data_IF_097758495477
#
_entry.id   IF_097758495477
#
_cell.length_a   1.000
_cell.length_b   1.000
_cell.length_c   1.000
_cell.angle_alpha   90.00
_cell.angle_beta   90.00
_cell.angle_gamma   90.00
#
_symmetry.space_group_name_H-M   'P 1'
#
loop_
_entity.id
_entity.type
_entity.pdbx_description
1 polymer ?
#
# COMPACT_ATOMS: atom_id res chain seq x y z
N UNK A 1 -11.91 -7.83 15.81
CA UNK A 1 -10.89 -7.48 14.76
C UNK A 1 -9.73 -6.91 15.40
N UNK A 2 -8.43 -7.18 14.80
CA UNK A 2 -7.08 -7.08 15.35
C UNK A 2 -6.28 -6.12 14.29
N UNK A 3 -6.42 -4.67 14.75
CA UNK A 3 -5.57 -3.95 13.63
C UNK A 3 -4.41 -4.10 13.83
N UNK A 4 -3.03 -4.01 13.11
CA UNK A 4 -1.75 -3.49 12.73
C UNK A 4 -1.45 -2.41 11.72
N UNK A 5 -0.45 -1.43 12.10
CA UNK A 5 -0.46 -0.92 11.28
C UNK A 5 1.36 -0.38 11.06
N UNK A 6 1.51 -0.31 9.88
CA UNK A 6 3.39 -0.18 10.16
C UNK A 6 3.63 1.37 9.31
N UNK A 7 4.61 2.27 9.00
CA UNK A 7 5.25 3.30 8.36
C UNK A 7 6.62 3.19 8.72
N UNK A 8 7.19 3.70 7.58
CA UNK A 8 8.36 4.04 7.74
C UNK A 8 8.58 5.82 8.51
N UNK A 9 8.05 6.22 7.90
CA UNK A 9 7.93 7.60 9.16
C UNK A 9 7.57 7.45 10.42
N UNK A 10 8.06 7.66 11.35
CA UNK A 10 7.84 7.90 12.72
C UNK A 10 6.52 8.96 12.87
N UNK A 11 6.86 9.93 12.27
CA UNK A 11 6.19 11.14 11.93
C UNK A 11 4.41 10.25 12.15
N UNK A 12 4.24 10.28 10.68
CA UNK A 12 3.31 9.36 10.34
C UNK A 12 2.42 8.21 11.52
N UNK A 13 3.46 7.51 11.74
CA UNK A 13 3.10 6.72 12.94
C UNK A 13 2.25 7.08 14.36
N UNK A 14 3.24 8.55 14.81
CA UNK A 14 2.21 9.18 15.65
C UNK A 14 1.19 9.87 15.72
N UNK A 15 1.32 10.49 14.14
CA UNK A 15 -0.26 10.90 13.88
C UNK A 15 -1.16 9.74 13.81
N UNK A 16 -0.90 8.75 13.15
CA UNK A 16 -2.16 7.52 12.93
C UNK A 16 -2.46 7.09 14.81
N UNK A 17 -1.36 7.14 15.42
CA UNK A 17 -1.75 7.04 17.20
C UNK A 17 -2.73 7.68 17.56
N UNK A 18 -2.44 8.88 17.30
CA UNK A 18 -3.37 9.77 17.89
C UNK A 18 -4.64 9.99 17.05
N UNK A 19 -4.95 9.62 15.95
CA UNK A 19 -6.52 9.65 15.12
C UNK A 19 -6.69 8.53 15.47
N UNK A 20 -6.13 7.24 16.01
CA UNK A 20 -6.79 5.66 16.07
C UNK A 20 -7.43 6.51 17.67
N UNK A 21 -6.61 7.38 18.73
CA UNK A 21 -7.34 7.14 19.95
C UNK A 21 -8.19 8.04 19.56
N UNK A 22 -8.30 9.37 18.96
CA UNK A 22 -9.79 10.29 19.17
C UNK A 22 -10.42 9.32 18.34
N UNK A 23 -10.58 8.20 17.03
CA UNK A 23 -11.77 7.04 16.70
C UNK A 23 -12.07 5.89 17.62
N UNK A 24 -10.99 6.07 18.85
CA UNK A 24 -11.70 4.46 19.81
C UNK A 24 -11.61 3.97 19.28
N UNK A 25 -10.30 3.75 17.98
CA UNK A 25 -10.26 1.96 17.34
C UNK A 25 -8.73 1.70 17.92
N UNK A 26 -8.73 0.63 18.47
CA UNK A 26 -7.83 0.10 19.34
C UNK A 26 -7.03 -0.73 17.14
N UNK A 27 -5.99 -0.03 17.38
CA UNK A 27 -4.63 -0.49 16.39
C UNK A 27 -3.58 -0.12 17.16
N UNK A 28 -2.81 -1.84 16.95
CA UNK A 28 -0.76 -1.32 17.13
C UNK A 28 -0.47 -0.63 16.12
N UNK A 29 0.70 -0.07 16.39
CA UNK A 29 1.59 0.58 15.43
C UNK A 29 2.68 0.48 15.41
N UNK A 30 3.67 0.34 14.52
CA UNK A 30 5.46 0.35 15.02
C UNK A 30 5.98 1.08 13.26
N UNK A 31 6.99 1.59 13.82
CA UNK A 31 7.49 2.03 12.40
C UNK A 31 8.86 0.71 12.15
N UNK A 32 8.28 0.20 10.74
CA UNK A 32 8.59 -0.50 9.78
C UNK A 32 9.25 -0.04 8.35
N UNK A 33 10.00 -0.18 7.83
CA UNK A 33 10.10 -0.67 6.31
C UNK A 33 9.68 -1.50 5.88
N UNK A 34 8.28 -1.83 5.23
CA UNK A 34 7.27 -2.32 4.94
C UNK A 34 7.27 -3.31 6.32
N UNK A 35 7.21 -5.19 6.09
CA UNK A 35 7.90 -5.96 6.80
C UNK A 35 8.63 -6.32 7.39
N UNK A 36 9.46 -5.66 7.92
CA UNK A 36 10.91 -5.45 8.37
C UNK A 36 10.66 -5.63 10.12
N UNK A 37 9.95 -4.92 10.35
CA UNK A 37 9.58 -5.43 11.64
C UNK A 37 8.10 -5.95 12.31
N UNK A 38 7.81 -6.37 11.38
CA UNK A 38 6.73 -7.18 11.31
C UNK A 38 6.68 -9.36 11.43
N UNK A 39 6.34 -9.51 12.38
CA UNK A 39 6.55 -11.24 12.97
C UNK A 39 4.83 -11.36 12.95
N UNK A 40 4.33 -10.93 12.66
CA UNK A 40 3.02 -11.55 12.72
C UNK A 40 1.91 -12.17 11.38
N UNK A 41 1.20 -12.71 11.13
CA UNK A 41 0.22 -13.14 9.94
C UNK A 41 -0.98 -13.08 10.23
N UNK A 42 -1.58 -12.30 9.36
CA UNK A 42 -2.62 -11.15 8.67
C UNK A 42 -3.72 -12.42 7.98
N UNK A 43 -4.90 -11.79 8.27
CA UNK A 43 -5.95 -12.37 6.79
C UNK A 43 -6.16 -11.31 6.18
N UNK A 44 -5.88 -9.81 6.10
CA UNK A 44 -5.69 -8.64 5.00
C UNK A 44 -5.16 -8.08 5.35
N UNK A 45 -3.80 -7.80 4.28
CA UNK A 45 -3.06 -6.75 4.17
C UNK A 45 -3.73 -5.81 3.31
N UNK A 46 -3.71 -4.29 3.51
CA UNK A 46 -3.74 -3.31 2.96
C UNK A 46 -2.88 -2.24 2.99
N UNK A 47 -2.48 -2.01 1.11
CA UNK A 47 -1.38 -0.93 1.12
C UNK A 47 -1.40 0.43 0.25
N UNK A 48 -1.39 0.78 0.12
CA UNK A 48 -1.62 2.37 -0.23
C UNK A 48 0.20 3.15 -0.62
N UNK A 49 1.10 2.32 -1.34
CA UNK A 49 2.41 2.82 -1.26
C UNK A 49 2.57 4.03 -2.14
N UNK A 50 3.43 4.07 -2.06
CA UNK A 50 4.08 5.15 -3.20
C UNK A 50 4.24 4.77 -4.22
N UNK A 51 3.64 5.66 -5.67
CA UNK A 51 3.52 4.83 -6.96
C UNK A 51 3.24 5.60 -7.78
N UNK A 52 3.66 7.02 -7.60
CA UNK A 52 4.36 7.61 -9.04
C UNK A 52 5.82 8.10 -9.36
N UNK A 53 6.14 7.49 -10.70
CA UNK A 53 7.29 7.94 -11.35
C UNK A 53 7.96 8.55 -10.60
N UNK A 54 9.41 8.57 -10.25
CA UNK A 54 10.56 9.92 -9.52
C UNK A 54 10.32 11.07 -10.78
N UNK A 55 10.59 10.57 -12.10
CA UNK A 55 10.60 12.07 -13.35
C UNK A 55 9.30 12.61 -13.36
N UNK A 56 8.29 12.22 -13.00
CA UNK A 56 6.69 12.69 -12.66
C UNK A 56 6.84 13.77 -11.55
N UNK A 57 7.08 13.60 -10.20
CA UNK A 57 6.73 14.05 -9.40
C UNK A 57 7.27 15.31 -9.56
N UNK A 58 8.03 16.30 -10.16
CA UNK A 58 8.13 17.59 -10.04
C UNK A 58 7.38 18.36 -11.24
N UNK A 59 6.33 17.46 -11.91
CA UNK A 59 5.72 18.09 -12.93
C UNK A 59 4.10 17.69 -12.09
N UNK A 60 3.81 17.07 -10.61
CA UNK A 60 2.93 17.38 -9.93
C UNK A 60 2.11 19.00 -10.06
N UNK A 61 0.99 19.07 -9.57
CA UNK A 61 0.63 21.13 -8.95
C UNK A 61 1.16 21.26 -7.72
N UNK A 62 1.19 22.76 -7.55
CA UNK A 62 2.26 23.38 -6.34
C UNK A 62 2.09 22.21 -4.95
N UNK A 63 0.63 22.48 -5.26
CA UNK A 63 -0.33 21.77 -3.56
C UNK A 63 0.34 19.99 -3.62
N UNK A 64 0.72 19.46 -4.22
CA UNK A 64 1.21 18.22 -3.95
C UNK A 64 2.53 18.08 -3.32
N UNK A 65 3.24 18.73 -4.40
CA UNK A 65 5.00 19.04 -3.94
C UNK A 65 5.02 19.72 -2.72
N UNK A 66 4.25 20.73 -2.48
CA UNK A 66 4.58 21.66 -1.38
C UNK A 66 4.16 20.92 -0.20
N UNK A 67 3.15 20.02 -0.02
CA UNK A 67 2.63 19.57 1.41
C UNK A 67 2.26 17.59 1.39
N UNK A 68 3.03 17.25 0.21
CA UNK A 68 3.34 15.83 0.27
C UNK A 68 4.75 15.46 0.73
N UNK A 69 5.42 14.97 1.46
CA UNK A 69 6.23 13.90 1.75
C UNK A 69 6.80 13.61 0.25
N UNK A 70 8.27 13.58 -0.11
CA UNK A 70 8.44 12.74 -1.58
C UNK A 70 8.79 11.79 -1.50
N UNK A 71 8.96 11.29 -0.15
CA UNK A 71 8.92 9.35 0.12
C UNK A 71 7.91 9.00 0.29
N UNK A 72 6.66 9.64 0.12
CA UNK A 72 5.17 9.10 0.67
C UNK A 72 4.67 9.34 -1.23
N UNK A 73 5.72 9.55 -1.94
CA UNK A 73 5.09 9.93 -3.52
C UNK A 73 5.72 8.92 -4.28
N UNK A 74 6.92 9.11 -4.36
CA UNK A 74 7.50 8.17 -5.26
C UNK A 74 8.16 7.03 -5.11
N UNK A 75 7.49 6.63 -6.14
CA UNK A 75 7.67 4.80 -6.81
C UNK A 75 8.92 4.34 -7.81
N UNK A 76 9.66 5.34 -6.86
CA UNK A 76 10.61 5.20 -8.07
C UNK A 76 10.55 4.94 -9.59
N UNK A 77 11.77 4.59 -10.28
CA UNK A 77 11.48 4.71 -11.79
C UNK A 77 10.50 4.48 -12.78
N UNK A 78 9.87 3.22 -11.67
CA UNK A 78 8.57 3.24 -13.10
C UNK A 78 7.16 3.26 -12.22
N UNK A 79 7.41 3.96 -10.73
CA UNK A 79 6.22 4.17 -10.09
C UNK A 79 5.76 2.47 -9.39
N UNK A 80 6.38 1.38 -9.61
CA UNK A 80 5.76 -0.01 -9.11
C UNK A 80 6.89 -1.21 -8.38
N UNK A 81 8.05 0.01 -7.59
CA UNK A 81 8.95 -0.15 -6.58
C UNK A 81 8.38 -1.17 -5.73
N UNK A 82 7.10 -0.28 -4.94
CA UNK A 82 6.79 -0.89 -3.68
C UNK A 82 5.92 -1.93 -3.74
N UNK A 83 5.09 -1.93 -5.01
CA UNK A 83 4.22 -3.19 -5.30
C UNK A 83 4.95 -4.59 -5.17
N UNK A 84 6.29 -4.37 -6.49
CA UNK A 84 6.95 -5.55 -6.93
C UNK A 84 7.26 -6.03 -5.54
N UNK A 85 7.86 -4.99 -4.20
CA UNK A 85 8.07 -5.70 -2.97
C UNK A 85 7.30 -6.37 -2.11
N UNK A 86 6.12 -5.86 -1.89
CA UNK A 86 5.14 -6.07 -1.10
C UNK A 86 4.43 -7.09 -1.64
N UNK A 87 3.99 -6.98 -2.92
CA UNK A 87 3.69 -8.92 -3.32
C UNK A 87 4.67 -9.93 -3.13
N UNK A 88 5.62 -9.75 -3.39
CA UNK A 88 6.22 -10.76 -3.22
C UNK A 88 6.36 -10.81 -1.87
N UNK A 89 7.02 -10.14 -0.29
CA UNK A 89 7.10 -10.30 0.59
C UNK A 89 5.56 -11.03 1.46
N UNK A 90 4.82 -10.23 0.90
CA UNK A 90 3.26 -10.10 1.84
C UNK A 90 3.01 -11.48 1.80
N UNK A 91 3.42 -12.25 0.81
CA UNK A 91 3.38 -14.06 1.34
C UNK A 91 3.31 -14.87 1.97
N UNK A 92 4.49 -14.23 3.11
CA UNK A 92 5.04 -15.03 4.58
C UNK A 92 4.26 -14.19 5.60
N UNK A 93 3.04 -13.12 5.63
CA UNK A 93 2.53 -12.71 6.33
C UNK A 93 1.08 -12.52 6.41
N UNK A 94 0.63 -13.25 5.11
CA UNK A 94 -0.58 -14.14 4.87
C UNK A 94 -1.00 -15.30 5.55
N UNK A 95 -2.20 -15.07 6.03
CA UNK A 95 -2.96 -16.25 6.41
C UNK A 95 -3.36 -17.12 5.10
N UNK A 96 -3.45 -18.21 4.76
CA UNK A 96 -4.22 -19.14 3.93
C UNK A 96 -5.39 -18.33 3.29
N UNK A 97 -5.41 -17.92 2.21
CA UNK A 97 -7.31 -17.56 2.30
C UNK A 97 -7.38 -15.81 2.29
N UNK A 98 -6.08 -15.24 2.94
CA UNK A 98 -6.08 -14.01 3.17
C UNK A 98 -6.04 -13.32 1.67
N UNK A 99 -6.47 -11.89 1.66
CA UNK A 99 -6.59 -10.60 1.13
C UNK A 99 -5.08 -9.98 0.96
N UNK A 100 -4.53 -9.33 -0.45
CA UNK A 100 -3.78 -8.14 -0.45
C UNK A 100 -4.58 -7.34 -1.03
N UNK A 101 -4.61 -6.13 -1.17
CA UNK A 101 -5.14 -4.82 -1.44
C UNK A 101 -4.79 -3.72 -1.86
N UNK A 102 -4.32 -3.24 -2.50
CA UNK A 102 -3.83 -2.02 -3.09
C UNK A 102 -4.65 -0.86 -3.74
N UNK A 103 -4.06 0.13 -3.10
CA UNK A 103 -4.43 1.39 -4.02
C UNK A 103 -3.58 1.30 -4.88
N UNK A 104 -4.13 1.67 -6.21
CA UNK A 104 -3.05 2.22 -7.50
C UNK A 104 -3.70 3.24 -7.93
N UNK A 105 -2.17 3.87 -8.63
CA UNK A 105 -2.39 4.80 -9.82
C UNK A 105 -3.24 4.64 -10.90
N UNK A 106 -4.07 5.07 -12.10
CA UNK A 106 -5.21 4.98 -12.48
C UNK A 106 -4.92 4.04 -13.62
N UNK A 107 -3.20 4.35 -14.01
CA UNK A 107 -2.58 3.82 -15.44
C UNK A 107 -1.94 2.10 -14.83
N UNK A 108 -1.75 1.86 -13.80
CA UNK A 108 -1.24 0.55 -13.29
C UNK A 108 -2.00 -0.56 -12.63
N UNK A 109 -2.89 -0.70 -13.20
CA UNK A 109 -4.42 -2.22 -12.31
C UNK A 109 -3.93 -3.22 -13.76
N UNK A 110 -3.55 -2.73 -14.87
CA UNK A 110 -2.69 -4.60 -15.34
C UNK A 110 -1.37 -4.80 -14.79
N UNK A 111 -0.40 -4.15 -14.75
CA UNK A 111 1.21 -4.06 -13.94
C UNK A 111 0.68 -4.69 -12.58
N UNK A 112 0.50 -4.05 -12.19
CA UNK A 112 0.06 -5.02 -10.54
C UNK A 112 -0.78 -5.76 -10.31
N UNK A 113 -2.06 -6.31 -11.37
CA UNK A 113 -2.56 -7.81 -11.38
C UNK A 113 -2.15 -8.56 -11.92
N UNK A 114 -1.23 -8.36 -12.90
CA UNK A 114 0.15 -9.15 -13.22
C UNK A 114 0.45 -9.66 -12.39
N UNK A 115 1.87 -8.92 -11.42
CA UNK A 115 2.21 -8.98 -10.45
C UNK A 115 1.53 -10.21 -9.75
N UNK A 116 0.40 -9.76 -9.25
CA UNK A 116 -0.04 -10.55 -8.28
C UNK A 116 0.21 -12.15 -8.71
N UNK A 117 -0.81 -12.01 -9.88
CA UNK A 117 -1.28 -13.73 -11.00
C UNK A 117 0.06 -14.29 -10.86
N UNK A 118 1.28 -13.47 -10.95
CA UNK A 118 2.44 -14.10 -11.08
C UNK A 118 2.91 -14.83 -9.98
N UNK A 119 2.69 -14.18 -8.73
CA UNK A 119 3.46 -14.53 -7.24
C UNK A 119 2.20 -15.54 -6.94
N UNK A 120 0.93 -15.88 -7.75
CA UNK A 120 0.42 -17.04 -7.01
C UNK A 120 -0.56 -17.16 -6.40
N UNK A 121 -1.36 -15.00 -6.24
CA UNK A 121 -2.25 -14.70 -5.91
C UNK A 121 -3.62 -14.94 -6.86
N UNK A 122 -4.49 -15.59 -6.18
CA UNK A 122 -5.84 -15.82 -6.94
C UNK A 122 -6.83 -14.71 -6.76
N UNK A 123 -8.31 -15.16 -7.71
CA UNK A 123 -9.26 -14.08 -7.52
C UNK A 123 -8.56 -12.35 -8.10
N UNK A 124 -7.56 -12.06 -8.40
CA UNK A 124 -6.45 -10.80 -8.60
C UNK A 124 -7.92 -10.09 -9.11
N UNK A 125 -8.30 -8.74 -8.78
CA UNK A 125 -9.28 -8.44 -9.45
C UNK A 125 -9.47 -6.50 -9.49
N UNK A 126 -9.35 -5.83 -10.53
CA UNK A 126 -8.90 -4.44 -11.17
C UNK A 126 -10.16 -3.74 -10.41
N UNK A 127 -10.50 -2.87 -9.57
CA UNK A 127 -11.86 -2.16 -8.67
C UNK A 127 -11.67 -0.32 -9.23
N UNK A 128 -12.93 -0.16 -10.10
CA UNK A 128 -12.30 1.43 -10.53
C UNK A 128 -13.19 2.24 -9.29
N UNK A 129 -12.56 3.62 -9.52
CA UNK A 129 -13.28 4.39 -7.99
C UNK A 129 -14.83 5.37 -8.92
N UNK A 130 -15.07 6.45 -8.44
CA UNK A 130 -16.28 6.69 -8.71
C UNK A 130 -16.53 7.39 -10.24
N UNK A 131 -15.02 7.65 -10.32
CA UNK A 131 -15.03 8.60 -11.76
C UNK A 131 -14.42 7.97 -12.47
N UNK A 132 -14.75 6.29 -12.31
CA UNK A 132 -14.05 4.93 -13.64
C UNK A 132 -12.94 4.71 -13.71
N UNK A 133 -11.94 5.54 -13.07
CA UNK A 133 -10.65 5.08 -12.72
C UNK A 133 -10.39 4.21 -12.70
N UNK A 134 -9.32 3.03 -12.62
CA UNK A 134 -8.80 1.92 -12.07
C UNK A 134 -8.07 2.46 -10.61
N UNK A 135 -8.69 1.67 -9.55
CA UNK A 135 -8.11 2.10 -8.27
C UNK A 135 -7.78 1.29 -7.46
N UNK A 136 -8.07 0.42 -6.98
CA UNK A 136 -8.17 -0.82 -6.32
C UNK A 136 -7.41 -2.18 -6.97
N UNK A 137 -6.85 -3.05 -6.52
CA UNK A 137 -6.41 -4.23 -6.91
C UNK A 137 -6.51 -5.33 -5.59
N UNK A 138 -7.34 -6.28 -5.76
CA UNK A 138 -7.43 -7.27 -4.95
C UNK A 138 -6.73 -8.40 -5.32
N UNK A 139 -6.40 -9.26 -4.40
CA UNK A 139 -5.99 -10.81 -4.68
C UNK A 139 -5.94 -11.90 -3.60
N UNK A 140 -6.20 -13.00 -3.82
CA UNK A 140 -6.49 -13.50 -2.44
C UNK A 140 -5.34 -14.96 -2.70
N UNK A 141 -4.38 -15.22 -1.14
CA UNK A 141 -3.28 -16.21 -1.29
C UNK A 141 -3.91 -17.88 -1.24
#
# INVERSE_FOLDING_TARGET
MKGYAVDISKQAVNVAKENAKLNEVPVLFERSDLFEMVTEKFDVIVSNPPYIPTDVIPQLMPEVQVFEPVEALDGKEDGLYFYRKIVEQSRDYLNPGGYLMFEIGYDQGKDVSEMMTDAGFSDVCVKKDLAGNDRVVTGML
#
